data_IF_213741589576
#
_entry.id   IF_213741589576
#
_cell.length_a   1.000
_cell.length_b   1.000
_cell.length_c   1.000
_cell.angle_alpha   90.00
_cell.angle_beta   90.00
_cell.angle_gamma   90.00
#
_symmetry.space_group_name_H-M   'P 1'
#
loop_
_entity.id
_entity.type
_entity.pdbx_description
1 polymer ?
#
# COMPACT_ATOMS: atom_id res chain seq x y z
N UNK A 1 7.31 71.96 -42.14
CA UNK A 1 8.60 70.99 -41.87
C UNK A 1 7.78 69.66 -40.38
N UNK A 2 7.50 68.33 -41.48
CA UNK A 2 6.49 67.66 -40.51
C UNK A 2 7.02 66.99 -40.06
N UNK A 3 7.87 66.68 -38.41
CA UNK A 3 8.75 65.95 -38.03
C UNK A 3 7.43 64.52 -37.26
N UNK A 4 7.72 63.49 -38.18
CA UNK A 4 7.15 61.66 -38.07
C UNK A 4 7.18 61.44 -37.24
N UNK A 5 7.33 61.23 -35.51
CA UNK A 5 7.13 60.53 -34.51
C UNK A 5 6.91 59.38 -34.83
N UNK A 6 8.10 58.24 -34.70
CA UNK A 6 8.07 56.71 -34.64
C UNK A 6 7.85 56.27 -33.36
N UNK A 7 6.11 55.85 -33.12
CA UNK A 7 6.03 54.65 -31.80
C UNK A 7 7.07 53.82 -31.71
N UNK A 8 7.44 53.27 -31.18
CA UNK A 8 8.23 51.86 -30.86
C UNK A 8 7.33 51.12 -30.29
N UNK A 9 6.59 50.26 -30.33
CA UNK A 9 5.99 49.21 -29.49
C UNK A 9 6.49 48.34 -28.98
N UNK A 10 7.18 48.50 -27.74
CA UNK A 10 7.73 46.59 -26.90
C UNK A 10 6.85 45.78 -26.30
N UNK A 11 7.12 45.03 -27.41
CA UNK A 11 5.90 43.49 -27.04
C UNK A 11 7.16 43.33 -25.89
N UNK A 12 6.32 42.58 -24.57
CA UNK A 12 6.85 42.02 -23.20
C UNK A 12 5.89 40.67 -23.75
N UNK A 13 6.84 39.67 -24.38
CA UNK A 13 6.45 38.25 -24.32
C UNK A 13 6.02 37.89 -23.07
N UNK A 14 5.61 37.25 -22.03
CA UNK A 14 5.86 37.14 -20.91
C UNK A 14 5.77 35.39 -21.02
N UNK A 15 7.09 34.86 -20.61
CA UNK A 15 6.90 33.55 -20.86
C UNK A 15 6.49 32.68 -19.85
N UNK A 16 5.07 31.64 -19.83
CA UNK A 16 5.14 31.37 -18.45
C UNK A 16 5.66 30.17 -18.38
N UNK A 17 6.62 30.09 -17.55
CA UNK A 17 7.10 29.36 -16.84
C UNK A 17 5.95 27.78 -16.32
N UNK A 18 5.86 26.96 -17.02
CA UNK A 18 4.97 25.84 -16.41
C UNK A 18 5.44 25.07 -15.31
N UNK A 19 5.52 25.13 -14.26
CA UNK A 19 6.87 24.47 -13.26
C UNK A 19 5.86 23.09 -13.60
N UNK A 20 6.39 22.12 -13.43
CA UNK A 20 6.06 20.71 -13.38
C UNK A 20 5.89 20.61 -11.57
N UNK A 21 4.52 19.95 -11.43
CA UNK A 21 4.42 19.47 -10.32
C UNK A 21 6.25 18.10 -10.15
N UNK A 22 6.58 18.16 -8.48
CA UNK A 22 7.41 16.86 -8.53
C UNK A 22 6.51 15.67 -8.63
N UNK A 23 7.19 14.92 -9.49
CA UNK A 23 6.94 13.29 -9.53
C UNK A 23 6.13 13.01 -7.83
N UNK A 24 5.29 12.81 -7.60
CA UNK A 24 5.29 12.07 -5.96
C UNK A 24 6.05 10.87 -6.16
N UNK A 25 7.17 10.72 -5.17
CA UNK A 25 7.91 10.14 -5.13
C UNK A 25 7.51 8.49 -4.87
N UNK A 26 7.42 7.39 -5.86
CA UNK A 26 6.73 6.15 -5.65
C UNK A 26 6.91 5.75 -3.96
N UNK A 27 6.37 5.52 -3.43
CA UNK A 27 6.30 4.97 -1.75
C UNK A 27 6.97 3.24 -2.04
N UNK A 28 8.34 3.39 -1.38
CA UNK A 28 9.28 2.04 -1.48
C UNK A 28 8.12 0.75 -1.27
N UNK A 29 7.59 0.99 0.06
CA UNK A 29 7.15 -0.13 0.42
C UNK A 29 5.66 0.36 0.18
N UNK A 30 4.84 -0.69 -0.52
CA UNK A 30 3.02 -0.15 -0.81
C UNK A 30 2.91 -1.72 -0.23
N UNK A 31 1.54 -2.12 -0.21
CA UNK A 31 0.45 -3.01 -1.06
C UNK A 31 0.99 -3.66 -2.16
N UNK A 32 0.51 -4.90 -2.57
CA UNK A 32 -0.22 -5.20 -3.29
C UNK A 32 -1.48 -5.48 -3.53
N UNK A 33 -1.79 -7.33 -3.76
CA UNK A 33 -2.88 -7.81 -3.92
C UNK A 33 -3.22 -8.22 -2.71
N UNK A 34 -4.80 -7.48 -1.87
CA UNK A 34 -5.36 -8.07 -0.53
C UNK A 34 -6.52 -9.01 -1.15
N UNK A 35 -6.27 -10.33 -0.68
CA UNK A 35 -7.40 -11.45 -1.16
C UNK A 35 -8.10 -11.39 0.55
N UNK A 36 -9.36 -10.82 1.06
CA UNK A 36 -10.11 -10.53 1.92
C UNK A 36 -11.10 -11.31 1.65
N UNK A 37 -11.74 -12.29 0.62
CA UNK A 37 -12.77 -13.16 0.34
C UNK A 37 -11.96 -14.61 -0.27
N UNK A 38 -12.06 -15.70 0.86
CA UNK A 38 -11.19 -16.89 1.16
C UNK A 38 -11.57 -17.42 0.25
N UNK A 39 -10.95 -18.07 -1.23
CA UNK A 39 -11.47 -19.01 -2.10
C UNK A 39 -12.97 -20.09 -1.63
N UNK A 40 -14.05 -20.22 -2.10
CA UNK A 40 -14.90 -21.26 -1.61
C UNK A 40 -15.55 -20.83 -0.29
N UNK A 41 -16.55 -21.86 0.46
CA UNK A 41 -17.31 -21.09 1.98
C UNK A 41 -16.01 -20.78 3.07
N UNK A 42 -16.64 -19.55 3.32
CA UNK A 42 -15.71 -19.51 4.86
C UNK A 42 -16.17 -19.94 6.26
N UNK A 43 -15.18 -20.58 6.48
CA UNK A 43 -15.06 -21.47 7.39
C UNK A 43 -13.65 -20.86 8.81
N UNK A 44 -14.37 -21.98 9.95
CA UNK A 44 -12.85 -21.79 11.02
C UNK A 44 -12.02 -22.46 10.30
N UNK A 45 -11.29 -23.14 9.28
CA UNK A 45 -10.65 -24.24 9.46
C UNK A 45 -9.42 -23.26 8.88
N UNK A 46 -8.14 -23.08 9.11
CA UNK A 46 -7.15 -22.46 9.10
C UNK A 46 -6.93 -22.52 7.47
N UNK A 47 -7.26 -23.86 6.79
CA UNK A 47 -6.91 -23.63 5.09
C UNK A 47 -8.19 -22.18 5.04
N UNK A 48 -8.91 -22.39 5.53
CA UNK A 48 -10.18 -21.54 4.90
C UNK A 48 -9.77 -19.97 5.46
N UNK A 49 -8.91 -19.93 6.42
CA UNK A 49 -8.63 -18.54 6.82
C UNK A 49 -7.22 -18.04 6.50
N UNK A 50 -5.85 -18.93 6.01
CA UNK A 50 -5.22 -18.60 5.29
C UNK A 50 -5.31 -18.61 3.75
N UNK A 51 -6.95 -18.69 3.29
CA UNK A 51 -7.52 -18.00 2.02
C UNK A 51 -7.04 -16.61 1.89
N UNK A 52 -6.93 -15.56 3.15
CA UNK A 52 -7.31 -14.48 3.29
C UNK A 52 -5.57 -14.09 3.15
N UNK A 53 -5.07 -12.92 2.42
CA UNK A 53 -3.55 -12.54 2.63
C UNK A 53 -3.89 -11.14 2.09
N UNK A 54 -2.73 -10.50 2.62
CA UNK A 54 -1.77 -9.07 2.08
C UNK A 54 -0.89 -9.43 1.71
N UNK A 55 -0.49 -8.70 0.34
CA UNK A 55 0.70 -8.80 0.03
C UNK A 55 1.67 -7.32 0.20
N UNK A 56 2.81 -7.58 0.66
CA UNK A 56 3.52 -6.03 0.80
C UNK A 56 4.40 -5.88 -0.09
N UNK A 57 4.64 -5.42 -0.91
CA UNK A 57 5.59 -5.11 -2.17
C UNK A 57 6.78 -4.05 -1.45
N UNK A 58 8.19 -4.21 -2.39
CA UNK A 58 9.37 -3.48 -1.64
C UNK A 58 9.91 -3.25 -3.39
N UNK A 59 9.03 -2.00 -3.92
CA UNK A 59 9.20 -1.62 -4.74
C UNK A 59 10.92 -0.40 -4.93
N UNK A 60 11.33 -0.55 -3.92
CA UNK A 60 12.83 0.38 -3.81
C UNK A 60 13.85 -0.82 -4.58
N UNK A 61 14.72 0.21 -4.50
CA UNK A 61 16.02 -0.35 -4.82
C UNK A 61 17.30 -0.78 -3.35
N UNK A 62 17.05 -0.89 -2.03
CA UNK A 62 17.55 -0.88 -1.28
C UNK A 62 16.27 -2.11 -0.02
N UNK A 63 17.04 -2.80 0.62
CA UNK A 63 16.31 -3.79 1.64
C UNK A 63 15.86 -2.93 2.92
N UNK A 64 14.63 -2.72 3.24
CA UNK A 64 14.27 -2.25 4.27
C UNK A 64 13.38 -3.57 5.26
N UNK A 65 13.98 -2.99 6.83
CA UNK A 65 13.68 -3.54 7.98
C UNK A 65 12.07 -2.86 8.11
N UNK A 66 11.27 -4.47 8.34
CA UNK A 66 9.79 -4.15 9.05
C UNK A 66 9.59 -4.21 10.39
N UNK A 67 11.06 -4.70 10.80
CA UNK A 67 10.52 -4.48 12.65
C UNK A 67 9.59 -3.54 13.43
N UNK A 68 8.99 -4.18 13.89
CA UNK A 68 7.97 -3.02 14.39
C UNK A 68 6.89 -2.12 13.81
N UNK A 69 6.95 -2.73 12.62
CA UNK A 69 5.89 -2.26 12.04
C UNK A 69 4.45 -3.07 11.74
N UNK A 70 3.68 -2.52 11.88
CA UNK A 70 2.27 -2.81 12.28
C UNK A 70 0.74 -3.14 10.92
N UNK A 71 0.10 -3.73 10.27
CA UNK A 71 -0.86 -3.86 9.40
C UNK A 71 -2.10 -4.34 10.18
N UNK A 72 -2.69 -3.36 9.84
CA UNK A 72 -4.18 -3.23 10.86
C UNK A 72 -5.49 -3.14 10.13
N UNK A 73 -6.64 -3.13 10.76
CA UNK A 73 -7.81 -2.83 10.32
C UNK A 73 -8.58 -1.78 10.79
N UNK A 74 -9.96 -1.46 10.40
CA UNK A 74 -10.66 -0.23 11.61
C UNK A 74 -11.00 -1.16 12.53
N UNK A 75 -11.51 -2.19 12.97
CA UNK A 75 -11.92 -2.92 13.94
C UNK A 75 -10.77 -3.28 15.13
N UNK A 76 -9.47 -2.75 14.73
CA UNK A 76 -8.59 -2.74 15.78
C UNK A 76 -7.71 -4.01 15.85
N UNK A 77 -7.81 -5.21 15.09
CA UNK A 77 -7.05 -6.06 14.63
C UNK A 77 -5.41 -5.78 14.14
N UNK A 78 -4.54 -5.97 15.02
CA UNK A 78 -3.48 -5.68 14.80
C UNK A 78 -2.39 -6.68 14.09
N UNK A 79 -1.77 -6.61 13.36
CA UNK A 79 -0.30 -7.09 13.20
C UNK A 79 1.07 -6.98 13.54
N UNK A 80 1.87 -7.14 14.02
CA UNK A 80 3.33 -6.64 14.33
C UNK A 80 4.49 -7.34 13.29
N UNK A 81 5.15 -6.81 13.11
CA UNK A 81 6.48 -7.79 12.42
C UNK A 81 7.07 -7.65 13.44
N UNK A 82 7.63 -8.51 13.61
CA UNK A 82 9.16 -9.15 14.25
C UNK A 82 10.29 -8.67 13.76
N UNK A 83 11.11 -9.67 13.81
CA UNK A 83 12.97 -9.10 13.15
C UNK A 83 12.37 -9.66 11.56
N UNK A 84 12.31 -8.64 10.72
CA UNK A 84 11.77 -9.47 9.16
C UNK A 84 12.46 -8.03 8.26
N UNK A 85 13.70 -8.46 7.46
CA UNK A 85 14.08 -7.49 5.76
C UNK A 85 13.28 -7.85 4.83
N UNK A 86 12.67 -6.80 4.55
CA UNK A 86 11.79 -7.23 2.74
C UNK A 86 13.03 -7.02 2.27
N UNK A 87 13.62 -7.62 1.20
CA UNK A 87 14.64 -7.31 0.31
C UNK A 87 14.14 -6.29 -0.69
N UNK A 88 14.83 -5.32 -1.67
CA UNK A 88 14.57 -4.71 -2.46
C UNK A 88 14.43 -5.40 -3.74
N UNK A 89 12.76 -5.00 -4.40
CA UNK A 89 12.16 -5.39 -5.40
C UNK A 89 11.72 -6.99 -4.75
N UNK A 90 11.44 -6.87 -3.43
CA UNK A 90 10.47 -8.93 -3.00
C UNK A 90 9.71 -8.10 -2.54
N UNK A 91 9.03 -9.24 -2.42
CA UNK A 91 7.57 -9.24 -1.82
C UNK A 91 7.52 -10.18 -0.35
N UNK A 92 6.25 -9.98 0.44
CA UNK A 92 6.17 -11.03 1.37
C UNK A 92 4.52 -10.93 1.51
N UNK A 93 4.39 -12.36 1.60
CA UNK A 93 2.60 -12.61 2.04
C UNK A 93 2.57 -12.71 3.62
N UNK A 94 1.83 -12.07 4.08
CA UNK A 94 0.87 -12.21 5.01
C UNK A 94 -0.29 -13.17 5.02
N UNK A 95 -0.38 -13.65 5.49
CA UNK A 95 -1.57 -14.75 5.69
C UNK A 95 -2.52 -14.87 6.88
N UNK A 96 -4.06 -14.51 7.29
CA UNK A 96 -4.69 -14.04 8.23
C UNK A 96 -4.87 -15.24 9.92
N UNK A 97 -3.90 -17.08 8.91
CA UNK A 97 -4.07 -18.04 9.73
C UNK A 97 -3.01 -18.05 10.35
N UNK A 98 -2.76 -19.26 10.61
CA UNK A 98 -1.47 -20.01 11.40
C UNK A 98 -0.51 -20.75 10.49
N UNK A 99 0.30 -20.29 10.86
CA UNK A 99 1.32 -21.37 10.35
C UNK A 99 3.33 -20.98 10.61
N UNK A 100 3.99 -21.40 9.92
CA UNK A 100 5.51 -21.31 10.02
C UNK A 100 5.99 -19.98 9.06
N UNK A 101 6.55 -19.09 10.08
CA UNK A 101 7.16 -18.26 9.04
C UNK A 101 8.36 -18.26 8.24
N UNK A 102 8.20 -17.93 6.92
CA UNK A 102 9.33 -17.68 6.15
C UNK A 102 9.89 -16.28 5.32
N UNK A 103 11.13 -16.68 4.68
CA UNK A 103 11.14 -15.23 3.97
C UNK A 103 10.71 -14.78 3.34
N UNK A 104 9.32 -15.26 2.68
CA UNK A 104 8.56 -15.13 2.14
C UNK A 104 7.09 -14.91 2.64
N UNK A 105 6.77 -15.94 3.56
CA UNK A 105 5.27 -15.87 4.22
C UNK A 105 5.59 -15.54 5.33
N UNK A 106 4.43 -14.38 5.97
CA UNK A 106 4.08 -14.38 7.22
C UNK A 106 2.52 -15.11 8.03
N UNK A 107 2.66 -15.25 9.23
CA UNK A 107 1.35 -15.62 9.47
C UNK A 107 0.75 -14.89 10.54
N UNK A 108 0.21 -14.18 10.53
CA UNK A 108 -1.12 -13.69 11.68
C UNK A 108 -1.19 -13.95 12.99
N UNK A 109 -1.51 -15.70 12.78
CA UNK A 109 -2.01 -16.18 13.79
C UNK A 109 -3.62 -16.45 14.03
N UNK A 110 -4.11 -15.75 13.66
CA UNK A 110 -5.50 -15.88 13.99
C UNK A 110 -6.06 -17.08 13.61
N UNK A 111 -7.35 -17.38 14.30
CA UNK A 111 -8.46 -18.33 14.44
C UNK A 111 -9.81 -18.05 13.37
N UNK A 112 -9.73 -17.21 13.03
CA UNK A 112 -10.81 -16.33 12.42
C UNK A 112 -10.75 -15.56 10.95
N UNK A 113 -11.60 -15.47 10.12
CA UNK A 113 -11.49 -14.14 9.09
C UNK A 113 -11.10 -12.96 9.93
N UNK A 114 -10.21 -11.86 8.99
CA UNK A 114 -10.15 -10.66 9.91
C UNK A 114 -10.83 -9.63 9.20
N UNK A 115 -10.98 -9.86 7.28
CA UNK A 115 -10.82 -9.12 5.94
C UNK A 115 -12.79 -9.22 6.17
N UNK A 116 -13.11 -8.22 6.03
CA UNK A 116 -14.74 -7.82 5.47
C UNK A 116 -14.63 -8.11 4.20
N UNK A 117 -15.74 -8.92 3.70
CA UNK A 117 -15.80 -9.33 2.60
C UNK A 117 -16.53 -8.19 1.76
N UNK A 118 -17.04 -7.23 2.52
CA UNK A 118 -18.57 -6.39 1.64
C UNK A 118 -18.05 -5.06 2.10
N UNK A 119 -16.72 -4.80 2.46
CA UNK A 119 -15.57 -3.34 2.65
C UNK A 119 -14.71 -3.50 4.18
N UNK A 120 -13.78 -2.98 3.87
CA UNK A 120 -12.82 -2.98 4.39
C UNK A 120 -11.68 -2.09 4.45
N UNK A 121 -10.72 -2.06 5.24
CA UNK A 121 -9.79 -0.89 5.20
C UNK A 121 -8.32 -1.43 5.82
N UNK A 122 -7.30 -1.61 4.44
CA UNK A 122 -5.91 -2.12 5.52
C UNK A 122 -5.21 -1.05 5.89
N UNK A 123 -4.27 -0.89 6.46
CA UNK A 123 -3.70 0.01 7.06
C UNK A 123 -2.11 0.08 7.19
N UNK A 124 -1.10 0.12 6.51
CA UNK A 124 0.32 -0.19 7.36
C UNK A 124 1.41 0.97 7.75
N UNK A 125 2.08 0.77 8.84
CA UNK A 125 2.15 2.01 10.00
C UNK A 125 3.74 1.31 9.75
N UNK A 126 5.03 2.22 10.24
CA UNK A 126 6.43 2.02 10.70
C UNK A 126 5.80 2.18 12.50
N UNK A 127 6.71 1.13 13.04
CA UNK A 127 6.91 1.23 14.03
C UNK A 127 6.56 2.20 15.08
N UNK A 128 7.24 3.29 14.31
CA UNK A 128 6.74 4.72 15.22
C UNK A 128 5.12 5.20 14.94
N UNK A 129 4.35 4.60 13.85
CA UNK A 129 2.69 4.50 13.72
C UNK A 129 2.99 5.63 12.63
N UNK A 130 3.73 6.00 12.07
CA UNK A 130 3.93 6.59 10.67
C UNK A 130 3.14 6.09 9.23
N UNK A 131 2.27 6.73 8.92
CA UNK A 131 1.90 6.29 7.54
C UNK A 131 2.37 5.93 6.57
N UNK A 132 2.56 4.59 5.85
CA UNK A 132 3.16 3.95 4.42
C UNK A 132 2.64 3.75 3.50
N UNK A 133 1.20 3.30 3.77
CA UNK A 133 0.22 2.98 2.91
C UNK A 133 -1.19 2.31 3.33
N UNK A 134 -2.34 2.69 2.73
CA UNK A 134 -3.52 1.97 2.83
C UNK A 134 -4.16 1.61 1.71
N UNK A 135 -5.16 0.60 1.74
CA UNK A 135 -5.75 0.15 0.91
C UNK A 135 -7.52 -0.11 1.24
N UNK A 136 -8.60 0.31 0.50
CA UNK A 136 -9.92 0.11 0.77
C UNK A 136 -10.57 -0.29 -0.28
N UNK A 137 -11.56 -1.45 0.00
CA UNK A 137 -12.77 -1.68 -0.70
C UNK A 137 -14.21 -1.34 -0.30
N UNK A 138 -15.00 -1.51 -1.21
CA UNK A 138 -16.61 -1.09 -0.37
C UNK A 138 -17.44 -2.05 -0.94
N UNK A 139 -16.87 -3.42 -1.37
CA UNK A 139 -17.84 -4.05 -2.13
C UNK A 139 -16.77 -5.65 -2.37
N UNK A 140 -17.53 -7.05 -2.40
CA UNK A 140 -17.21 -8.07 -2.46
C UNK A 140 -16.45 -8.02 -4.04
N UNK A 141 -17.05 -7.36 -4.61
CA UNK A 141 -16.24 -7.71 -6.30
C UNK A 141 -15.61 -9.08 -6.64
N UNK A 142 -14.57 -9.37 -6.66
CA UNK A 142 -14.31 -10.20 -7.37
C UNK A 142 -13.17 -11.01 -5.87
N UNK A 143 -13.40 -10.53 -4.73
CA UNK A 143 -12.97 -11.48 -3.88
C UNK A 143 -11.65 -10.69 -3.13
N UNK A 144 -10.76 -9.45 -4.16
CA UNK A 144 -9.97 -9.23 -3.90
C UNK A 144 -9.89 -7.67 -4.15
N UNK A 145 -8.84 -7.05 -3.83
CA UNK A 145 -8.37 -5.26 -4.12
C UNK A 145 -6.56 -5.72 -4.74
N UNK A 146 -6.01 -4.87 -5.97
CA UNK A 146 -4.91 -4.51 -6.00
C UNK A 146 -5.12 -3.56 -5.83
N UNK A 147 -4.03 -2.98 -4.96
CA UNK A 147 -3.77 -1.95 -4.33
C UNK A 147 -2.22 -1.73 -4.75
#
# INVERSE_FOLDING_TARGET
MLSRALLVAASCAAALTLASAPAEAARPIQFGKIQFDAPGTDSARNTSVNGEYVIIKNNGTTARSLKGWTLRDPAHHVYTFGSFTLGAGRTVVLRTGKGTNTSTTRYWGMGYHVWNNTGDKAYLRTATGASIDYCAWTSKGLGYKSC
#
